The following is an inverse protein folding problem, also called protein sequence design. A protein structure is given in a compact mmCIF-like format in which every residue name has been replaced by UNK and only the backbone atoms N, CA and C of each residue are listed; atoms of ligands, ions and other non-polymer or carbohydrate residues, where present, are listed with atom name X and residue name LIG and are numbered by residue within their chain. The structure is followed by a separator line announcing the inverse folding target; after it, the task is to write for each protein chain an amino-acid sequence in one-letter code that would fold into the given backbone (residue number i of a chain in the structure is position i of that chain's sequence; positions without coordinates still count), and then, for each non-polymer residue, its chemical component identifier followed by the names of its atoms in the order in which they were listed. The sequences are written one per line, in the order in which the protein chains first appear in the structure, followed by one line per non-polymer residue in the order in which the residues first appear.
data_IF_097312444105
#
_entry.id   IF_097312444105
#
_cell.length_a   1.000
_cell.length_b   1.000
_cell.length_c   1.000
_cell.angle_alpha   90.00
_cell.angle_beta   90.00
_cell.angle_gamma   90.00
#
_symmetry.space_group_name_H-M   'P 1'
#
loop_
_entity.id
_entity.type
_entity.pdbx_description
1 polymer ?
#
# COMPACT_ATOMS: atom_id res chain seq x y z
N UNK A 1 -25.72 14.47 -15.54
CA UNK A 1 -26.21 14.47 -14.62
C UNK A 1 -24.90 14.33 -13.25
N UNK A 2 -25.31 14.57 -12.35
CA UNK A 2 -24.33 14.93 -11.23
C UNK A 2 -24.21 13.80 -10.68
N UNK A 3 -23.35 13.13 -10.26
CA UNK A 3 -22.91 11.55 -9.70
C UNK A 3 -23.02 11.93 -8.12
N UNK A 4 -24.20 11.58 -7.06
CA UNK A 4 -24.67 12.08 -6.01
C UNK A 4 -23.85 10.16 -5.05
N UNK A 5 -23.05 10.29 -4.01
CA UNK A 5 -22.81 8.98 -3.47
C UNK A 5 -24.12 8.39 -2.85
N UNK A 6 -24.36 6.66 -2.74
CA UNK A 6 -25.77 6.06 -2.32
C UNK A 6 -25.89 6.42 -0.66
N UNK A 7 -27.41 6.38 -1.07
CA UNK A 7 -27.64 6.73 0.47
C UNK A 7 -27.01 6.24 1.69
N UNK A 8 -26.40 4.76 1.32
CA UNK A 8 -25.95 4.49 3.08
C UNK A 8 -24.44 4.74 3.19
N UNK A 9 -23.83 5.74 2.61
CA UNK A 9 -22.39 6.12 2.30
C UNK A 9 -22.81 7.62 2.97
N UNK A 10 -22.86 7.66 4.79
CA UNK A 10 -22.40 9.31 5.57
C UNK A 10 -21.28 10.32 5.08
N UNK A 11 -22.55 11.39 4.12
CA UNK A 11 -20.92 12.18 4.00
C UNK A 11 -20.58 12.98 5.70
N UNK A 12 -19.04 12.94 5.88
CA UNK A 12 -18.18 13.45 6.90
C UNK A 12 -17.50 14.36 6.63
N UNK A 13 -17.54 15.60 7.27
CA UNK A 13 -16.19 16.32 7.19
C UNK A 13 -14.92 15.96 8.02
N UNK A 14 -14.04 16.31 7.12
CA UNK A 14 -12.96 15.69 8.17
C UNK A 14 -11.46 16.28 7.27
N UNK A 15 -10.29 17.54 8.15
CA UNK A 15 -9.44 17.63 7.29
C UNK A 15 -8.57 16.68 6.40
N UNK A 16 -8.00 16.64 5.09
CA UNK A 16 -7.80 15.27 4.18
C UNK A 16 -6.17 15.45 4.85
N UNK A 17 -6.11 14.64 5.38
CA UNK A 17 -3.77 14.46 5.18
C UNK A 17 -3.48 13.85 4.30
N UNK A 18 -3.14 14.33 3.79
CA UNK A 18 -2.56 13.86 2.39
C UNK A 18 -0.89 13.03 2.82
N UNK A 19 -0.61 12.04 2.74
CA UNK A 19 0.73 11.26 3.02
C UNK A 19 0.80 10.61 1.37
N UNK A 20 1.86 11.73 0.81
CA UNK A 20 2.60 11.28 -0.36
C UNK A 20 3.66 10.85 0.10
N UNK A 21 3.92 9.06 -0.39
CA UNK A 21 4.81 8.20 -0.20
C UNK A 21 5.44 8.55 -1.13
N UNK A 22 6.92 8.77 -0.58
CA UNK A 22 8.09 8.78 -1.86
C UNK A 22 8.56 7.68 -1.90
N UNK A 23 8.23 6.90 -2.99
CA UNK A 23 8.69 5.80 -3.48
C UNK A 23 10.61 6.13 -3.54
N UNK A 24 11.56 5.28 -2.92
CA UNK A 24 12.57 5.17 -2.95
C UNK A 24 12.89 4.19 -4.12
N UNK A 25 12.78 4.72 -5.58
CA UNK A 25 13.30 3.77 -6.62
C UNK A 25 15.15 3.68 -6.62
N UNK A 26 15.29 2.33 -5.69
CA UNK A 26 16.28 2.17 -5.85
C UNK A 26 17.29 1.42 -7.22
N UNK A 27 17.64 2.62 -8.10
CA UNK A 27 18.11 2.31 -9.38
C UNK A 27 19.26 1.11 -9.67
N UNK A 28 18.89 0.55 -8.64
CA UNK A 28 20.06 -1.23 -8.33
C UNK A 28 19.40 -2.28 -7.86
N UNK A 29 18.93 -2.62 -8.82
CA UNK A 29 18.74 -4.08 -8.45
C UNK A 29 19.62 -4.80 -8.86
N UNK A 30 20.75 -5.73 -7.79
CA UNK A 30 21.70 -6.57 -8.08
C UNK A 30 21.03 -7.39 -9.05
N UNK A 31 22.24 -8.80 -10.28
CA UNK A 31 21.77 -9.10 -11.51
C UNK A 31 21.04 -10.34 -10.88
N UNK A 32 20.82 -11.01 -9.83
CA UNK A 32 20.56 -12.26 -9.49
C UNK A 32 19.43 -12.26 -8.61
N UNK A 33 18.24 -12.28 -8.59
CA UNK A 33 16.96 -11.63 -7.87
C UNK A 33 16.18 -13.05 -8.70
N UNK A 34 16.06 -14.76 -8.17
CA UNK A 34 15.66 -15.63 -8.56
C UNK A 34 13.84 -15.55 -7.54
N UNK A 35 12.70 -15.51 -9.01
CA UNK A 35 11.15 -15.90 -8.89
C UNK A 35 11.19 -17.63 -7.82
N UNK A 36 11.41 -17.46 -6.42
CA UNK A 36 10.69 -19.39 -5.98
C UNK A 36 9.81 -20.13 -6.26
N UNK A 37 8.93 -19.41 -6.93
CA UNK A 37 7.59 -20.05 -7.85
C UNK A 37 8.02 -20.24 -9.09
N UNK A 38 8.51 -19.61 -10.39
CA UNK A 38 8.85 -20.17 -11.53
C UNK A 38 10.40 -20.35 -11.45
N UNK A 39 11.10 -20.08 -10.93
CA UNK A 39 12.58 -20.33 -10.95
C UNK A 39 12.80 -19.66 -12.34
N UNK A 40 12.33 -18.27 -12.67
CA UNK A 40 12.99 -17.15 -13.38
C UNK A 40 13.83 -15.89 -12.52
N UNK A 41 14.75 -15.52 -13.56
CA UNK A 41 14.58 -14.53 -13.19
C UNK A 41 14.09 -13.35 -12.79
N UNK A 42 13.88 -12.03 -11.88
CA UNK A 42 12.74 -10.92 -11.51
C UNK A 42 14.13 -10.31 -12.06
N UNK A 43 13.54 -9.55 -13.58
CA UNK A 43 13.66 -8.70 -14.51
C UNK A 43 13.99 -7.18 -13.66
N UNK A 44 14.60 -6.10 -14.11
CA UNK A 44 14.59 -4.82 -13.84
C UNK A 44 13.04 -3.88 -14.26
N UNK A 45 12.70 -3.36 -13.33
CA UNK A 45 11.19 -2.85 -13.47
C UNK A 45 10.41 -3.96 -12.90
N UNK A 46 10.69 -5.47 -12.98
CA UNK A 46 9.44 -6.22 -12.31
C UNK A 46 8.95 -5.84 -10.96
N UNK A 47 7.66 -6.10 -10.64
CA UNK A 47 7.33 -6.07 -9.20
C UNK A 47 7.22 -7.50 -8.53
N UNK A 48 8.19 -7.05 -7.96
CA UNK A 48 8.59 -8.61 -6.78
C UNK A 48 7.98 -8.65 -5.26
N UNK A 49 7.71 -9.50 -4.81
CA UNK A 49 6.31 -9.64 -3.31
C UNK A 49 7.32 -10.29 -2.35
N UNK A 50 7.35 -9.80 -1.18
CA UNK A 50 8.13 -10.93 -0.06
C UNK A 50 7.08 -11.21 1.16
N UNK A 51 7.20 -12.55 1.90
CA UNK A 51 6.37 -12.38 2.61
C UNK A 51 6.05 -11.27 3.52
N UNK A 52 4.86 -11.65 4.42
CA UNK A 52 4.43 -10.54 5.72
C UNK A 52 5.69 -11.29 7.07
N UNK A 53 5.74 -12.37 6.83
CA UNK A 53 6.58 -12.89 7.64
C UNK A 53 7.78 -12.85 7.49
N UNK A 54 8.81 -11.79 8.40
CA UNK A 54 10.33 -11.60 7.95
C UNK A 54 11.26 -12.95 8.03
N UNK A 55 10.98 -13.84 8.62
CA UNK A 55 11.45 -15.06 8.77
C UNK A 55 11.31 -16.06 7.85
N UNK A 56 10.40 -15.66 6.69
CA UNK A 56 10.11 -16.19 5.28
C UNK A 56 11.28 -16.07 4.34
N UNK A 57 11.49 -16.74 3.27
CA UNK A 57 12.47 -16.47 2.18
C UNK A 57 11.61 -16.35 0.95
N UNK A 58 10.61 -16.33 1.16
CA UNK A 58 9.60 -16.33 -0.23
C UNK A 58 9.95 -14.87 -0.46
N UNK A 59 10.59 -14.70 -2.19
CA UNK A 59 10.47 -14.11 -3.10
C UNK A 59 10.44 -14.62 -4.41
N UNK A 60 9.02 -13.78 -5.02
CA UNK A 60 8.72 -14.02 -6.29
C UNK A 60 8.34 -12.94 -7.00
N UNK A 61 7.83 -12.70 -8.47
CA UNK A 61 7.04 -12.26 -9.59
C UNK A 61 5.18 -11.71 -8.22
N UNK A 62 4.48 -10.40 -8.51
CA UNK A 62 3.51 -10.24 -7.79
C UNK A 62 2.28 -11.03 -8.88
N UNK A 63 3.28 -11.62 -10.12
CA UNK A 63 2.03 -12.52 -11.35
C UNK A 63 1.92 -13.54 -10.74
N UNK A 64 2.84 -14.24 -10.12
CA UNK A 64 3.28 -15.91 -9.96
C UNK A 64 2.50 -16.14 -8.47
N UNK A 65 2.46 -14.95 -7.55
CA UNK A 65 1.75 -15.41 -6.61
C UNK A 65 0.22 -14.96 -6.28
N UNK A 66 -0.18 -13.92 -7.53
CA UNK A 66 -0.86 -13.49 -7.88
C UNK A 66 -1.71 -14.87 -8.18
N UNK A 67 -1.31 -15.34 -9.37
CA UNK A 67 -2.30 -16.60 -9.90
C UNK A 67 -2.29 -17.94 -8.62
N UNK A 68 -1.18 -18.04 -7.99
CA UNK A 68 -1.51 -19.28 -6.71
C UNK A 68 -2.96 -18.96 -5.96
N UNK A 69 -3.36 -17.55 -5.64
CA UNK A 69 -4.31 -17.11 -4.69
C UNK A 69 -5.88 -16.29 -5.42
N UNK A 70 -5.70 -16.66 -6.62
CA UNK A 70 -6.52 -16.27 -7.63
C UNK A 70 -8.03 -17.26 -7.64
N UNK A 71 -8.85 -16.90 -7.44
CA UNK A 71 -10.11 -17.98 -7.20
C UNK A 71 -10.51 -17.28 -8.85
N UNK A 72 -11.39 -18.48 -9.71
CA UNK A 72 -11.62 -18.26 -10.91
C UNK A 72 -12.62 -17.34 -11.21
N UNK A 73 -12.67 -16.57 -12.09
CA UNK A 73 -13.56 -15.17 -12.24
C UNK A 73 -13.03 -13.60 -11.68
N UNK A 74 -12.21 -13.91 -10.48
CA UNK A 74 -11.21 -12.48 -10.54
C UNK A 74 -10.05 -12.34 -10.86
N UNK A 75 -10.06 -11.37 -11.00
CA UNK A 75 -8.52 -10.32 -11.82
C UNK A 75 -7.73 -10.09 -10.29
N UNK A 76 -7.73 -9.77 -9.58
CA UNK A 76 -6.81 -9.40 -8.10
C UNK A 76 -7.25 -10.28 -7.10
N UNK A 77 -6.30 -10.89 -5.73
CA UNK A 77 -6.85 -11.52 -5.14
C UNK A 77 -7.40 -11.23 -3.64
N UNK A 78 -7.77 -11.68 -2.47
CA UNK A 78 -8.19 -10.74 -1.60
C UNK A 78 -6.82 -11.27 -0.76
N UNK A 79 -7.67 -12.63 -0.47
CA UNK A 79 -6.16 -13.05 0.62
C UNK A 79 -5.53 -14.38 -0.21
N UNK A 80 -4.89 -14.91 0.26
CA UNK A 80 -4.24 -16.50 0.68
C UNK A 80 -3.65 -16.95 1.56
N UNK A 81 -2.97 -17.80 1.21
CA UNK A 81 -1.56 -18.75 2.02
C UNK A 81 -0.23 -18.80 1.34
N UNK A 82 0.25 -18.39 2.40
CA UNK A 82 2.39 -18.13 1.92
C UNK A 82 2.36 -19.59 1.56
N UNK A 83 2.90 -19.98 0.49
CA UNK A 83 3.48 -21.13 0.17
C UNK A 83 4.97 -21.69 1.09
N UNK A 84 5.21 -20.91 1.59
CA UNK A 84 6.62 -21.67 2.40
C UNK A 84 6.42 -21.63 3.77
N UNK A 85 5.71 -20.85 4.31
CA UNK A 85 5.65 -20.59 6.13
C UNK A 85 4.20 -20.71 6.30
N UNK A 86 3.11 -21.09 5.46
CA UNK A 86 1.34 -21.22 5.52
C UNK A 86 0.97 -20.05 6.79
N UNK A 87 1.59 -18.95 6.73
CA UNK A 87 0.88 -17.78 6.97
C UNK A 87 -0.39 -17.13 5.97
N UNK A 88 -1.37 -17.01 6.56
CA UNK A 88 -2.99 -16.59 6.34
C UNK A 88 -2.40 -14.85 5.96
N UNK A 89 -2.52 -14.39 4.70
CA UNK A 89 -2.20 -13.21 4.40
C UNK A 89 -3.24 -12.33 3.60
N UNK A 90 -3.41 -11.05 3.60
CA UNK A 90 -4.14 -10.41 2.86
C UNK A 90 -3.19 -9.55 1.71
N UNK A 91 -4.10 -9.59 0.67
CA UNK A 91 -3.50 -9.17 -0.51
C UNK A 91 -2.99 -7.75 -0.77
N UNK A 92 -3.83 -7.08 -0.06
CA UNK A 92 -3.69 -5.71 0.27
C UNK A 92 -2.24 -5.58 1.00
N UNK A 93 -2.27 -5.97 1.83
CA UNK A 93 -0.95 -6.50 3.35
C UNK A 93 -0.10 -5.87 2.61
N UNK A 94 0.34 -7.13 1.67
CA UNK A 94 1.72 -7.66 0.94
C UNK A 94 1.78 -6.14 -0.39
N UNK A 95 1.01 -5.71 -1.08
CA UNK A 95 1.24 -4.30 -1.96
C UNK A 95 1.44 -3.05 -1.44
N UNK A 96 0.93 -3.45 -0.22
CA UNK A 96 1.38 -2.18 1.05
C UNK A 96 2.83 -2.49 1.28
N UNK A 97 3.01 -3.27 2.15
CA UNK A 97 4.79 -4.09 2.36
C UNK A 97 5.71 -3.63 1.69
N UNK A 98 5.13 -4.03 -0.29
CA UNK A 98 6.05 -3.89 -1.23
C UNK A 98 6.47 -2.17 -1.69
N UNK A 99 5.03 -1.45 -1.53
CA UNK A 99 5.46 0.06 -1.43
C UNK A 99 5.95 0.84 -0.64
N UNK A 100 6.77 -0.16 0.38
CA UNK A 100 7.04 0.52 1.63
C UNK A 100 6.39 1.02 2.91
N UNK A 101 4.89 0.98 2.29
CA UNK A 101 4.04 1.26 3.19
C UNK A 101 3.96 0.11 4.87
N UNK A 102 5.05 0.27 5.36
CA UNK A 102 4.91 -0.58 6.75
C UNK A 102 4.25 0.12 7.49
N UNK A 103 3.02 -0.48 8.24
CA UNK A 103 2.13 0.44 9.32
C UNK A 103 3.52 -0.24 10.14
N UNK A 104 3.56 0.70 10.64
CA UNK A 104 4.03 1.38 12.05
C UNK A 104 3.14 1.14 12.96
N UNK A 105 2.78 -0.14 13.29
CA UNK A 105 2.11 -0.52 14.40
C UNK A 105 1.78 0.53 16.24
N UNK A 106 2.12 1.50 16.17
CA UNK A 106 2.12 2.96 16.63
C UNK A 106 1.09 3.69 16.09
N UNK A 107 0.25 3.05 17.21
CA UNK A 107 -1.40 3.93 17.21
C UNK A 107 -0.51 4.95 18.13
N UNK A 108 -0.11 5.87 16.92
CA UNK A 108 -0.48 7.27 18.31
C UNK A 108 -1.89 7.68 18.47
N UNK A 109 -1.75 7.78 19.46
CA UNK A 109 -3.04 8.26 20.21
C UNK A 109 -2.77 9.63 19.27
N UNK A 110 -4.06 10.30 19.10
CA UNK A 110 -4.25 11.88 18.69
C UNK A 110 -4.32 12.36 20.16
N UNK A 111 -3.04 12.48 20.70
CA UNK A 111 -2.98 13.63 22.11
C UNK A 111 -3.69 14.95 21.02
N UNK A 112 -4.94 15.87 21.54
CA UNK A 112 -5.55 17.40 21.55
C UNK A 112 -4.72 18.00 21.99
N UNK A 113 -3.07 18.19 21.80
CA UNK A 113 -2.61 19.43 21.81
C UNK A 113 -2.93 20.57 21.26
N UNK A 114 -3.98 21.33 22.10
CA UNK A 114 -4.51 22.74 21.62
C UNK A 114 -3.31 23.31 20.69
N UNK A 115 -3.33 23.73 19.80
CA UNK A 115 -2.23 24.88 19.00
C UNK A 115 -3.35 26.22 19.45
N UNK A 116 -2.33 27.09 19.87
CA UNK A 116 -2.57 28.46 19.82
C UNK A 116 -2.73 28.99 18.40
N UNK A 117 -4.02 29.72 18.54
CA UNK A 117 -4.61 30.21 17.79
C UNK A 117 -2.84 31.87 17.35
N UNK A 118 -2.15 31.10 16.16
CA UNK A 118 -1.57 32.53 15.47
C UNK A 118 -2.61 33.15 14.87
N UNK A 119 -2.87 34.29 14.92
CA UNK A 119 -3.90 35.23 14.11
C UNK A 119 -3.42 35.08 12.49
N UNK A 120 -4.22 34.51 11.79
CA UNK A 120 -4.16 34.70 10.31
C UNK A 120 -4.25 36.22 9.95
N UNK A 121 -3.73 36.93 9.70
CA UNK A 121 -3.33 37.88 9.08
C UNK A 121 -4.38 37.95 7.68
N UNK A 122 -5.83 38.87 7.76
CA UNK A 122 -6.61 38.80 6.44
C UNK A 122 -5.58 39.39 5.44
N UNK A 123 -5.25 38.80 4.33
CA UNK A 123 -4.57 39.19 2.76
C UNK A 123 -6.13 37.98 1.98
N UNK A 124 -7.07 38.18 2.20
CA UNK A 124 -7.59 37.91 0.53
C UNK A 124 -7.52 38.02 -0.85
N UNK A 125 -6.18 38.18 -1.39
CA UNK A 125 -5.21 37.99 -2.29
C UNK A 125 -5.88 36.59 -3.32
N UNK A 126 -6.38 35.48 -2.85
CA UNK A 126 -6.59 34.57 -3.37
C UNK A 126 -7.51 34.79 -4.30
N UNK A 127 -8.84 35.44 -4.01
CA UNK A 127 -10.39 35.88 -4.58
C UNK A 127 -10.34 36.90 -6.16
N UNK A 128 -9.46 36.35 -6.77
CA UNK A 128 -9.56 37.45 -8.13
C UNK A 128 -8.80 36.35 -9.01
N UNK A 129 -9.06 35.69 -9.70
CA UNK A 129 -9.56 35.62 -11.19
C UNK A 129 -10.04 34.69 -11.86
#
# INVERSE_FOLDING_TARGET
PERTPPQHMSICEGPVKSRNLKTKHSNCIPPDEECLLCSAYIMNGQTKITCLNPNCELLCHITCLADLFLVPGEYVPIEGVCPFCDLKVKWGDLIRKMKGCAYSNEVEECSDEEVQDVAFAEDPSWMQD
#
